data_IF_512475356657
#
_entry.id   IF_512475356657
#
_cell.length_a   1.000
_cell.length_b   1.000
_cell.length_c   1.000
_cell.angle_alpha   90.00
_cell.angle_beta   90.00
_cell.angle_gamma   90.00
#
_symmetry.space_group_name_H-M   'P 1'
#
loop_
_entity.id
_entity.type
_entity.pdbx_description
1 polymer ?
#
# COMPACT_ATOMS: atom_id res chain seq x y z
N UNK A 1 -7.98 -17.97 -8.50
CA UNK A 1 -7.23 -16.94 -8.80
C UNK A 1 -7.94 -15.63 -10.23
N UNK A 2 -8.69 -14.77 -8.87
CA UNK A 2 -9.06 -14.31 -9.68
C UNK A 2 -7.81 -12.73 -9.91
N UNK A 3 -7.06 -12.72 -10.64
CA UNK A 3 -6.50 -11.40 -11.21
C UNK A 3 -7.22 -10.39 -11.75
N UNK A 4 -7.08 -9.40 -11.15
CA UNK A 4 -7.48 -7.87 -11.42
C UNK A 4 -6.94 -7.25 -13.19
N UNK A 5 -5.83 -8.05 -13.28
CA UNK A 5 -4.89 -7.26 -14.81
C UNK A 5 -5.45 -8.95 -15.68
N UNK A 6 -5.45 -8.19 -17.27
CA UNK A 6 -5.35 -9.15 -18.46
C UNK A 6 -4.37 -10.20 -18.26
N UNK A 7 -5.10 -11.37 -18.18
CA UNK A 7 -3.72 -12.26 -18.78
C UNK A 7 -3.32 -12.81 -20.03
N UNK A 8 -2.03 -13.21 -19.90
CA UNK A 8 -1.41 -13.76 -18.94
C UNK A 8 -0.50 -12.83 -18.52
N UNK A 9 -0.81 -12.22 -17.13
CA UNK A 9 -0.23 -11.43 -16.27
C UNK A 9 1.03 -12.06 -15.17
N UNK A 10 2.13 -11.72 -15.69
CA UNK A 10 3.31 -12.52 -14.15
C UNK A 10 3.13 -12.39 -13.82
N UNK A 11 2.82 -13.22 -12.19
CA UNK A 11 2.46 -13.45 -10.95
C UNK A 11 3.83 -13.65 -10.26
N UNK A 12 3.33 -12.42 -9.22
CA UNK A 12 4.84 -12.78 -8.38
C UNK A 12 4.98 -13.99 -7.00
N UNK A 13 5.50 -14.28 -7.56
CA UNK A 13 5.72 -15.66 -6.18
C UNK A 13 5.73 -15.25 -4.83
N UNK A 14 5.36 -16.53 -4.22
CA UNK A 14 5.51 -15.98 -2.79
C UNK A 14 5.64 -15.60 -2.37
N UNK A 15 5.43 -14.26 -1.00
CA UNK A 15 6.47 -13.79 -0.25
C UNK A 15 5.89 -13.18 1.07
N UNK A 16 6.68 -13.42 1.97
CA UNK A 16 6.78 -12.79 3.33
C UNK A 16 7.15 -11.12 3.31
N UNK A 17 8.28 -11.36 2.81
CA UNK A 17 8.99 -9.75 2.65
C UNK A 17 9.51 -9.75 0.93
N UNK A 18 9.19 -8.27 0.59
CA UNK A 18 9.88 -8.28 -0.97
C UNK A 18 10.29 -6.99 -1.00
N UNK A 19 11.76 -6.68 -1.80
CA UNK A 19 11.98 -5.43 -1.50
C UNK A 19 12.21 -5.28 -3.34
N UNK A 20 11.81 -3.57 -3.71
CA UNK A 20 11.36 -3.58 -5.10
C UNK A 20 12.47 -2.66 -5.32
N UNK A 21 13.84 -2.51 -6.12
CA UNK A 21 14.34 -1.39 -6.56
C UNK A 21 14.41 -0.79 -7.86
N UNK A 22 14.57 0.54 -7.99
CA UNK A 22 14.39 0.66 -9.35
C UNK A 22 13.51 1.45 -9.51
N UNK A 23 12.98 1.75 -11.28
CA UNK A 23 12.11 2.28 -11.86
C UNK A 23 10.62 1.51 -11.76
N UNK A 24 9.67 1.44 -11.02
CA UNK A 24 8.12 1.04 -10.90
C UNK A 24 7.08 1.81 -11.27
N UNK A 25 6.07 1.13 -12.00
CA UNK A 25 4.71 1.94 -12.39
C UNK A 25 4.27 2.45 -10.79
N UNK A 26 3.76 4.17 -11.35
CA UNK A 26 3.30 4.30 -10.55
C UNK A 26 1.89 4.05 -9.58
N UNK A 27 1.29 3.63 -9.87
CA UNK A 27 0.09 2.85 -9.74
C UNK A 27 0.63 1.35 -9.15
N UNK A 28 1.88 0.38 -9.42
CA UNK A 28 2.05 -0.60 -9.02
C UNK A 28 1.77 -0.65 -7.62
N UNK A 29 2.10 -0.18 -6.31
CA UNK A 29 1.55 -0.15 -4.87
C UNK A 29 0.32 -0.17 -4.93
N UNK A 30 -0.43 0.56 -5.69
CA UNK A 30 -1.98 0.35 -5.70
C UNK A 30 -2.87 -1.08 -6.43
N UNK A 31 -2.04 -1.67 -7.06
CA UNK A 31 -2.05 -2.44 -7.90
C UNK A 31 -1.87 -3.93 -7.11
N UNK A 32 -0.56 -3.61 -6.50
CA UNK A 32 -0.47 -4.97 -4.99
C UNK A 32 -1.22 -5.08 -4.23
N UNK A 33 -1.62 -4.11 -3.50
CA UNK A 33 -2.64 -3.68 -2.23
C UNK A 33 -3.74 -4.82 -2.85
N UNK A 34 -4.01 -4.29 -3.95
CA UNK A 34 -5.72 -4.98 -4.49
C UNK A 34 -5.32 -6.05 -5.09
N UNK A 35 -4.13 -6.69 -5.68
CA UNK A 35 -4.48 -7.95 -5.60
C UNK A 35 -3.92 -8.93 -4.46
N UNK A 36 -3.69 -8.42 -3.77
CA UNK A 36 -3.40 -9.44 -2.46
C UNK A 36 -5.08 -9.12 -1.57
N UNK A 37 -5.52 -8.13 -1.90
CA UNK A 37 -7.28 -8.04 -0.80
C UNK A 37 -7.95 -9.24 -1.82
N UNK A 38 -7.88 -9.07 -3.31
CA UNK A 38 -8.80 -9.81 -4.26
C UNK A 38 -7.83 -11.65 -3.65
N UNK A 39 -7.30 -11.70 -3.24
CA UNK A 39 -6.51 -12.98 -3.48
C UNK A 39 -6.88 -13.68 -1.90
N UNK A 40 -7.43 -12.75 -1.07
CA UNK A 40 -6.88 -13.21 0.43
C UNK A 40 -7.97 -12.37 0.67
N UNK A 41 -9.59 -12.76 0.60
CA UNK A 41 -10.74 -11.87 1.54
C UNK A 41 -10.74 -12.02 2.78
N UNK A 42 -10.84 -11.03 3.56
CA UNK A 42 -10.86 -10.30 5.13
C UNK A 42 -9.30 -10.11 5.79
N UNK A 43 -8.72 -9.45 4.63
CA UNK A 43 -7.44 -9.55 5.13
C UNK A 43 -7.56 -7.33 5.26
N UNK A 44 -6.27 -7.01 5.38
CA UNK A 44 -6.18 -5.61 5.13
C UNK A 44 -4.96 -5.23 4.38
N UNK A 45 -4.25 -4.17 3.66
CA UNK A 45 -3.63 -3.29 3.22
C UNK A 45 -3.31 -2.16 3.85
N UNK A 46 -1.82 -1.90 4.12
CA UNK A 46 -1.54 -0.56 4.54
C UNK A 46 -0.52 -0.44 3.62
N UNK A 47 -1.17 0.89 3.21
CA UNK A 47 0.59 1.25 2.18
C UNK A 47 1.04 2.88 2.69
N UNK A 48 1.93 2.96 3.18
CA UNK A 48 2.95 3.90 3.64
C UNK A 48 3.26 4.59 2.86
N UNK A 49 3.46 5.97 2.31
CA UNK A 49 3.70 6.75 1.71
C UNK A 49 4.49 8.14 2.29
N UNK A 50 5.41 8.57 1.55
CA UNK A 50 6.02 9.70 2.31
C UNK A 50 5.39 11.33 2.31
N UNK A 51 4.28 11.25 0.96
CA UNK A 51 4.13 12.52 0.53
C UNK A 51 2.84 11.85 -0.37
N UNK A 52 1.97 12.20 0.09
CA UNK A 52 0.55 12.47 -0.68
C UNK A 52 0.08 13.06 -2.22
N UNK A 53 0.99 14.18 -1.69
CA UNK A 53 0.60 15.03 -3.18
C UNK A 53 1.62 14.91 -4.69
N UNK A 54 2.84 13.68 -4.07
CA UNK A 54 3.56 13.10 -4.77
C UNK A 54 3.04 12.23 -5.41
N UNK A 55 2.55 11.63 -4.50
CA UNK A 55 1.76 10.29 -4.91
C UNK A 55 0.65 10.42 -6.33
N UNK A 56 -0.28 11.05 -5.50
CA UNK A 56 -1.25 11.59 -6.38
C UNK A 56 -1.01 12.29 -7.98
N UNK A 57 0.17 13.35 -7.86
CA UNK A 57 0.65 13.52 -8.72
C UNK A 57 1.31 12.53 -9.84
N UNK A 58 1.96 11.53 -9.49
CA UNK A 58 2.43 10.72 -10.12
C UNK A 58 1.44 9.78 -10.77
N UNK A 59 0.39 9.65 -10.35
CA UNK A 59 -0.77 8.42 -10.42
C UNK A 59 -1.36 9.73 -11.62
N UNK A 60 -1.66 10.83 -11.51
CA UNK A 60 -2.44 11.44 -12.48
C UNK A 60 -1.35 11.91 -14.01
N UNK A 61 -0.59 11.78 -13.77
CA UNK A 61 0.59 11.83 -14.76
C UNK A 61 0.88 10.58 -15.55
N UNK A 62 0.79 9.29 -15.04
CA UNK A 62 0.77 8.20 -15.36
C UNK A 62 -0.76 7.89 -16.24
N UNK A 63 -1.83 8.59 -15.66
CA UNK A 63 -3.02 8.38 -16.36
C UNK A 63 -3.63 6.81 -16.02
N UNK A 64 -3.09 5.88 -15.09
CA UNK A 64 -3.42 4.13 -15.30
C UNK A 64 -5.11 4.36 -15.79
N UNK A 65 -5.16 3.77 -17.31
CA UNK A 65 -6.34 3.35 -17.78
C UNK A 65 -7.43 2.18 -16.82
N UNK A 66 -6.48 1.26 -16.09
CA UNK A 66 -7.27 0.57 -15.43
C UNK A 66 -8.07 0.78 -13.74
N UNK A 67 -7.10 2.22 -13.16
CA UNK A 67 -7.70 2.54 -12.36
C UNK A 67 -8.82 3.92 -12.84
N UNK A 68 -8.47 4.45 -13.93
CA UNK A 68 -9.59 5.20 -14.61
C UNK A 68 -11.17 4.43 -14.77
N UNK A 69 -10.94 3.22 -14.97
CA UNK A 69 -12.19 2.10 -15.54
C UNK A 69 -12.77 1.65 -14.18
N UNK A 70 -11.89 1.37 -13.35
CA UNK A 70 -11.69 0.12 -11.97
C UNK A 70 -11.94 1.01 -10.61
N UNK A 71 -11.48 1.92 -10.63
CA UNK A 71 -11.13 2.77 -9.44
C UNK A 71 -12.34 3.82 -8.53
N UNK A 72 -13.38 3.80 -9.57
CA UNK A 72 -14.84 3.97 -8.92
C UNK A 72 -15.35 3.03 -8.45
N UNK A 73 -15.35 1.74 -8.88
CA UNK A 73 -16.06 0.83 -8.31
C UNK A 73 -16.01 0.64 -6.47
N UNK A 74 -17.28 0.37 -6.02
CA UNK A 74 -17.00 0.68 -4.30
C UNK A 74 -16.54 -0.33 -3.65
N UNK A 75 -16.44 -1.47 -3.93
CA UNK A 75 -15.45 -2.37 -3.58
C UNK A 75 -13.72 -1.60 -3.34
N UNK A 76 -13.64 -1.59 -4.56
CA UNK A 76 -12.15 -0.92 -5.20
C UNK A 76 -11.78 0.06 -4.15
N UNK A 77 -13.11 1.21 -4.04
CA UNK A 77 -13.10 2.27 -3.04
C UNK A 77 -12.64 1.88 -1.96
N UNK A 78 -13.38 1.40 -1.34
CA UNK A 78 -13.39 0.74 -0.01
C UNK A 78 -12.30 0.52 0.38
N UNK A 79 -11.36 -0.67 -0.35
CA UNK A 79 -10.19 -1.44 -0.21
C UNK A 79 -9.10 -0.80 -0.23
N UNK A 80 -9.11 0.79 -1.18
CA UNK A 80 -7.73 1.76 -0.91
C UNK A 80 -8.10 2.52 -0.05
N UNK A 81 -9.51 2.89 0.56
CA UNK A 81 -9.30 4.50 1.48
C UNK A 81 -8.87 3.94 3.01
N UNK A 82 -9.50 2.76 2.71
CA UNK A 82 -8.62 1.78 4.52
C UNK A 82 -6.90 1.64 4.46
N UNK A 83 -6.80 1.63 3.27
CA UNK A 83 -5.03 1.25 2.96
C UNK A 83 -3.89 2.11 2.86
N UNK A 84 -4.76 3.76 2.58
CA UNK A 84 -3.38 4.69 2.39
C UNK A 84 -3.11 5.44 3.52
N UNK A 85 -1.82 5.75 4.21
CA UNK A 85 -1.21 6.55 5.12
C UNK A 85 -0.31 7.27 4.76
N UNK A 86 -0.19 8.34 4.79
CA UNK A 86 0.85 9.45 4.69
C UNK A 86 1.71 10.13 5.94
N UNK A 87 2.75 9.94 6.39
CA UNK A 87 3.56 10.01 7.61
C UNK A 87 4.04 10.67 6.80
N UNK A 88 4.11 12.40 7.19
CA UNK A 88 5.15 13.64 6.49
C UNK A 88 6.29 13.59 7.26
N UNK A 89 7.10 12.98 7.86
CA UNK A 89 8.42 12.77 8.14
C UNK A 89 8.77 11.35 8.79
N UNK A 90 10.15 11.28 8.70
CA UNK A 90 10.62 10.01 8.96
C UNK A 90 10.38 9.51 10.46
N UNK A 91 9.75 10.89 11.61
CA UNK A 91 9.53 10.00 12.64
C UNK A 91 8.07 9.87 13.03
N UNK A 92 7.02 10.64 12.01
CA UNK A 92 5.72 10.14 11.51
C UNK A 92 5.49 8.66 11.40
N UNK A 93 6.84 8.26 10.41
CA UNK A 93 6.77 7.34 9.50
C UNK A 93 7.27 5.76 10.63
N UNK A 94 8.11 6.07 11.54
CA UNK A 94 8.72 5.24 12.99
C UNK A 94 7.14 5.39 13.58
N UNK A 95 6.75 6.30 14.20
CA UNK A 95 5.57 6.29 14.98
C UNK A 95 4.62 5.16 14.30
N UNK A 96 3.84 5.35 13.68
CA UNK A 96 3.09 4.32 12.22
C UNK A 96 3.64 2.92 12.29
N UNK A 97 4.85 3.08 11.97
CA UNK A 97 5.36 1.16 11.97
C UNK A 97 5.41 0.55 13.76
N UNK A 98 5.54 1.51 14.75
CA UNK A 98 5.25 0.99 16.18
C UNK A 98 4.18 1.01 16.36
N UNK A 99 2.98 1.56 16.24
CA UNK A 99 1.85 1.24 16.09
C UNK A 99 1.43 0.02 15.65
N UNK A 100 1.89 -0.65 14.77
CA UNK A 100 2.05 -1.62 13.82
C UNK A 100 1.77 -2.79 15.04
N UNK A 101 0.77 -3.48 15.75
CA UNK A 101 0.61 -4.73 16.43
C UNK A 101 -0.52 -5.79 15.31
N UNK A 102 0.30 -7.07 15.75
CA UNK A 102 -0.33 -8.42 15.42
C UNK A 102 -1.46 -8.50 16.21
N UNK A 103 -2.77 -8.85 15.47
CA UNK A 103 -4.10 -9.02 16.30
C UNK A 103 -3.90 -10.06 16.63
N UNK A 104 -4.22 -10.35 18.42
CA UNK A 104 -4.38 -11.79 18.83
C UNK A 104 -5.65 -12.03 18.89
N UNK A 105 -5.62 -13.12 18.18
CA UNK A 105 -7.55 -13.44 18.39
C UNK A 105 -8.42 -13.58 19.48
N UNK A 106 -7.38 -13.79 20.81
CA UNK A 106 -7.93 -13.96 22.53
C UNK A 106 -8.77 -12.32 22.90
N UNK A 107 -8.04 -11.40 22.09
CA UNK A 107 -8.36 -9.82 22.54
C UNK A 107 -9.49 -9.21 21.33
N UNK A 108 -10.77 -8.53 21.92
CA UNK A 108 -11.44 -8.23 21.50
C UNK A 108 -10.58 -6.73 20.90
N UNK A 109 -10.75 -6.51 19.48
CA UNK A 109 -9.97 -5.75 18.35
C UNK A 109 -9.86 -4.17 18.92
N UNK A 110 -8.95 -4.08 19.19
CA UNK A 110 -8.34 -2.11 19.41
C UNK A 110 -8.50 -1.83 18.04
N UNK A 111 -8.72 -0.12 18.16
CA UNK A 111 -8.71 0.12 16.94
C UNK A 111 -7.59 0.55 15.91
N UNK A 112 -6.32 0.47 17.05
CA UNK A 112 -5.16 0.28 16.14
C UNK A 112 -4.21 -1.44 15.68
N UNK A 113 -5.16 -2.26 16.14
CA UNK A 113 -4.69 -4.01 15.72
C UNK A 113 -5.20 -3.62 14.53
N UNK A 114 -3.81 -4.50 13.69
CA UNK A 114 -3.78 -5.02 12.12
C UNK A 114 -4.55 -6.58 12.79
N UNK A 115 -5.65 -6.44 11.89
CA UNK A 115 -5.93 -8.53 11.68
C UNK A 115 -4.81 -8.39 10.91
N UNK A 116 -4.47 -9.82 11.16
CA UNK A 116 -3.50 -11.09 11.09
C UNK A 116 -4.60 -11.57 9.68
N UNK A 117 -4.69 -12.15 8.64
CA UNK A 117 -3.48 -11.60 7.87
C UNK A 117 -3.41 -10.01 7.00
N UNK A 118 -2.08 -9.18 7.08
CA UNK A 118 -2.22 -8.10 6.49
C UNK A 118 -0.76 -7.65 5.42
N UNK A 119 -0.93 -7.32 4.33
CA UNK A 119 0.09 -6.57 3.86
C UNK A 119 0.59 -5.11 4.30
N UNK A 120 1.74 -5.18 4.67
CA UNK A 120 2.40 -3.81 4.76
C UNK A 120 3.33 -3.36 3.76
N UNK A 121 2.75 -2.66 2.95
CA UNK A 121 3.92 -1.73 1.67
C UNK A 121 4.56 -0.49 2.11
N UNK A 122 5.77 -0.17 1.92
CA UNK A 122 6.26 1.12 2.23
C UNK A 122 6.84 1.63 0.91
N UNK A 123 6.34 2.45 0.95
CA UNK A 123 6.28 3.41 -0.54
C UNK A 123 7.65 4.48 -0.27
N UNK A 124 8.63 4.18 -1.54
CA UNK A 124 9.53 5.90 -1.39
C UNK A 124 9.98 6.26 -0.19
N UNK A 125 10.31 5.35 1.08
CA UNK A 125 10.78 5.58 2.62
C UNK A 125 12.15 6.78 1.88
N UNK A 126 12.72 5.95 1.13
CA UNK A 126 14.26 6.58 0.93
C UNK A 126 14.21 8.70 0.57
N UNK A 127 13.18 8.86 0.21
CA UNK A 127 13.28 9.97 -0.15
C UNK A 127 12.84 11.17 1.29
N UNK A 128 12.82 10.00 3.00
CA UNK A 128 13.41 10.69 3.91
C UNK A 128 14.56 11.24 4.41
N UNK A 129 15.28 10.12 3.45
CA UNK A 129 17.01 10.99 3.79
C UNK A 129 17.48 11.64 2.70
N UNK A 130 16.84 12.50 1.52
CA UNK A 130 17.24 12.91 0.10
C UNK A 130 17.79 14.45 1.34
N UNK A 131 16.63 14.94 1.95
CA UNK A 131 17.10 16.33 2.75
C UNK A 131 17.87 16.23 3.60
N UNK A 132 19.10 16.24 3.05
CA UNK A 132 20.02 15.52 4.13
C UNK A 132 21.30 17.64 3.74
N UNK A 133 20.76 18.14 3.55
CA UNK A 133 21.18 19.91 3.91
C UNK A 133 20.37 20.57 4.93
N UNK A 134 20.43 20.46 6.22
CA UNK A 134 19.93 21.85 7.18
C UNK A 134 19.73 21.42 8.65
N UNK A 135 20.36 20.75 9.64
CA UNK A 135 20.66 21.52 10.90
C UNK A 135 21.72 22.29 10.97
#
# INVERSE_FOLDING_TARGET
MTTLFPLPSPALPEFTTLLLKGPFHASAPIHLCLTHLANRPGTRAVLLTPSRDNFIAALRDLNDDWLNECGGFGAVYEWLSAALSYPPTPSHASLALSMLRVAHPEKAPSQLEISSPCLVLLHELSSYFLDGDGL
#
